data_IF_582347285046
#
_entry.id   IF_582347285046
#
_cell.length_a   1.000
_cell.length_b   1.000
_cell.length_c   1.000
_cell.angle_alpha   90.00
_cell.angle_beta   90.00
_cell.angle_gamma   90.00
#
_symmetry.space_group_name_H-M   'P 1'
#
loop_
_entity.id
_entity.type
_entity.pdbx_description
1 polymer ?
#
# COMPACT_ATOMS: atom_id res chain seq x y z
N UNK A 1 21.90 -6.86 16.00
CA UNK A 1 20.80 -7.78 15.96
C UNK A 1 19.93 -6.76 15.27
N UNK A 2 20.25 -6.91 14.25
CA UNK A 2 18.72 -6.03 13.12
C UNK A 2 17.98 -6.00 13.96
N UNK A 3 17.56 -3.62 14.20
CA UNK A 3 16.28 -3.64 14.46
C UNK A 3 15.08 -3.45 13.68
N UNK A 4 15.39 -3.37 12.17
CA UNK A 4 14.08 -2.65 11.84
C UNK A 4 14.74 -3.12 10.39
N UNK A 5 13.21 -4.33 9.38
CA UNK A 5 13.27 -4.35 8.34
C UNK A 5 12.68 -3.54 7.15
N UNK A 6 13.63 -2.69 5.90
CA UNK A 6 12.65 -1.77 5.28
C UNK A 6 12.18 -3.20 4.07
N UNK A 7 10.92 -3.26 3.94
CA UNK A 7 10.20 -4.35 2.71
C UNK A 7 10.32 -3.88 1.56
N UNK A 8 10.71 -3.59 0.49
CA UNK A 8 10.18 -2.97 -0.69
C UNK A 8 10.08 -4.22 -1.82
N UNK A 9 9.14 -4.39 -2.14
CA UNK A 9 8.40 -5.21 -3.30
C UNK A 9 8.43 -4.32 -5.13
N UNK A 10 9.37 -4.77 -5.89
CA UNK A 10 9.31 -4.13 -6.72
C UNK A 10 9.40 -5.03 -8.26
N UNK A 11 8.69 -3.70 -9.01
CA UNK A 11 8.01 -4.88 -10.72
C UNK A 11 7.78 -3.61 -11.23
N UNK A 12 8.89 -3.09 -12.54
CA UNK A 12 8.72 -2.11 -13.35
C UNK A 12 8.16 -0.71 -12.70
N UNK A 13 9.81 -0.65 -12.19
CA UNK A 13 9.98 0.34 -11.71
C UNK A 13 10.97 1.16 -11.63
N UNK A 14 11.73 0.83 -12.71
CA UNK A 14 13.10 1.91 -13.29
C UNK A 14 12.96 3.15 -13.04
N UNK A 15 12.14 4.10 -13.48
CA UNK A 15 11.75 5.35 -13.36
C UNK A 15 12.02 6.21 -12.34
N UNK A 16 11.58 5.22 -11.31
CA UNK A 16 11.11 5.64 -9.53
C UNK A 16 12.04 5.41 -8.93
N UNK A 17 12.38 3.50 -8.83
CA UNK A 17 13.10 3.12 -8.08
C UNK A 17 14.44 3.88 -7.48
N UNK A 18 14.83 4.67 -8.21
CA UNK A 18 16.31 5.76 -8.02
C UNK A 18 15.96 6.52 -6.59
N UNK A 19 14.84 7.17 -6.69
CA UNK A 19 14.93 8.22 -5.85
C UNK A 19 14.41 6.69 -4.58
N UNK A 20 13.37 6.22 -4.32
CA UNK A 20 13.31 4.99 -3.49
C UNK A 20 14.42 4.82 -2.67
N UNK A 21 15.36 3.98 -3.58
CA UNK A 21 16.57 3.57 -2.97
C UNK A 21 17.50 4.54 -2.31
N UNK A 22 18.04 6.19 -2.93
CA UNK A 22 18.40 6.98 -2.51
C UNK A 22 17.85 7.48 -1.14
N UNK A 23 16.65 7.62 -0.89
CA UNK A 23 16.16 7.97 0.29
C UNK A 23 16.32 7.03 1.89
N UNK A 24 16.32 5.77 0.94
CA UNK A 24 16.45 4.61 2.10
C UNK A 24 18.16 4.38 2.30
N UNK A 25 18.78 4.73 1.67
CA UNK A 25 20.14 4.19 1.45
C UNK A 25 20.85 5.25 2.27
N UNK A 26 20.37 6.79 2.15
CA UNK A 26 20.73 8.40 2.89
C UNK A 26 20.48 8.27 4.77
N UNK A 27 19.82 7.08 5.20
CA UNK A 27 19.06 6.89 6.40
C UNK A 27 20.10 7.17 7.52
N UNK A 28 19.93 7.96 8.17
CA UNK A 28 21.04 7.86 9.30
C UNK A 28 21.01 6.57 10.45
N UNK A 29 19.90 5.74 10.55
CA UNK A 29 19.87 4.71 10.97
C UNK A 29 20.95 3.66 10.71
N UNK A 30 21.21 3.26 11.57
CA UNK A 30 22.76 2.04 11.59
C UNK A 30 21.98 0.81 11.42
N UNK A 31 21.32 0.33 12.22
CA UNK A 31 20.82 -1.02 12.76
C UNK A 31 19.38 -1.51 12.10
N UNK A 32 19.90 -1.08 10.59
CA UNK A 32 18.73 -1.44 9.35
C UNK A 32 19.24 -2.47 8.77
N UNK A 33 18.02 -3.40 8.14
CA UNK A 33 18.38 -4.09 6.77
C UNK A 33 17.52 -3.33 6.10
N UNK A 34 17.76 -3.30 4.01
CA UNK A 34 16.88 -3.57 3.44
C UNK A 34 16.86 -4.65 1.93
N UNK A 35 15.65 -5.16 1.96
CA UNK A 35 15.26 -6.08 1.73
C UNK A 35 14.28 -5.57 0.50
N UNK A 36 14.94 -5.86 -1.18
CA UNK A 36 13.95 -5.41 -2.22
C UNK A 36 13.93 -7.04 -2.80
N UNK A 37 12.12 -7.30 -3.11
CA UNK A 37 12.23 -8.43 -3.88
C UNK A 37 11.92 -7.74 -4.98
N UNK A 38 12.56 -8.38 -6.32
CA UNK A 38 12.34 -8.18 -8.09
C UNK A 38 11.31 -8.93 -7.94
N UNK A 39 10.17 -8.95 -8.26
CA UNK A 39 9.33 -9.77 -8.87
C UNK A 39 8.98 -10.22 -10.21
N UNK A 40 10.77 -10.17 -11.11
CA UNK A 40 10.66 -11.02 -12.00
C UNK A 40 10.69 -9.27 -13.25
N UNK A 41 11.30 -8.41 -12.62
CA UNK A 41 11.04 -7.36 -13.62
C UNK A 41 11.51 -7.30 -15.11
N UNK A 42 10.69 -7.19 -15.66
CA UNK A 42 11.45 -7.22 -17.37
C UNK A 42 12.32 -5.83 -17.46
N UNK A 43 12.23 -4.78 -16.92
CA UNK A 43 13.19 -3.23 -17.19
C UNK A 43 13.91 -3.38 -16.16
N UNK A 44 14.96 -2.17 -16.04
CA UNK A 44 15.89 -2.27 -15.34
C UNK A 44 16.24 -1.72 -13.94
N UNK A 45 15.31 -2.07 -13.26
CA UNK A 45 14.91 -1.77 -11.89
C UNK A 45 16.05 -2.60 -11.11
N UNK A 46 16.27 -3.63 -11.02
CA UNK A 46 17.30 -4.04 -10.32
C UNK A 46 18.72 -3.33 -10.62
N UNK A 47 19.42 -3.07 -12.00
CA UNK A 47 20.16 -2.78 -11.83
C UNK A 47 20.36 -0.58 -11.72
N UNK A 48 19.30 -0.39 -11.49
CA UNK A 48 19.27 1.35 -11.04
C UNK A 48 19.24 0.92 -9.59
N UNK A 49 18.49 0.13 -8.61
CA UNK A 49 19.22 -0.50 -7.39
C UNK A 49 20.81 -0.34 -6.79
N UNK A 50 21.38 -1.37 -7.49
CA UNK A 50 22.66 -1.56 -7.49
C UNK A 50 23.45 -0.28 -7.99
N UNK A 51 22.70 0.25 -8.96
CA UNK A 51 23.59 1.82 -9.43
C UNK A 51 23.54 2.83 -7.82
N UNK A 52 22.38 3.23 -7.20
CA UNK A 52 22.40 3.66 -6.29
C UNK A 52 22.87 3.23 -5.24
N UNK A 53 23.32 1.76 -4.80
CA UNK A 53 23.90 0.72 -3.96
C UNK A 53 25.63 1.71 -3.94
N UNK A 54 25.85 1.96 -4.82
CA UNK A 54 27.17 1.95 -5.24
C UNK A 54 27.84 3.79 -4.69
N UNK A 55 26.68 4.32 -4.75
CA UNK A 55 27.16 5.71 -4.24
C UNK A 55 26.85 5.41 -2.45
N UNK A 56 26.67 4.32 -1.93
CA UNK A 56 26.63 3.70 -0.12
C UNK A 56 27.42 2.94 -0.06
N UNK A 57 28.75 2.71 0.07
CA UNK A 57 29.06 1.62 0.40
C UNK A 57 29.22 1.27 2.09
N UNK A 58 28.71 1.58 2.67
CA UNK A 58 28.64 1.09 3.92
C UNK A 58 27.08 0.44 4.20
N UNK A 59 26.56 0.96 3.49
CA UNK A 59 25.05 0.21 3.48
C UNK A 59 25.12 -1.11 2.65
N UNK A 60 25.96 -1.72 2.09
CA UNK A 60 26.53 -2.88 1.06
C UNK A 60 26.00 -4.02 2.03
N UNK A 61 26.24 -4.18 2.60
CA UNK A 61 26.31 -5.37 3.69
C UNK A 61 24.48 -5.80 4.11
N UNK A 62 24.41 -4.20 4.15
CA UNK A 62 22.91 -4.30 4.71
C UNK A 62 21.62 -4.32 4.10
N UNK A 63 22.13 -4.16 2.41
CA UNK A 63 21.02 -4.12 1.57
C UNK A 63 21.23 -6.01 0.61
N UNK A 64 19.71 -6.60 0.63
CA UNK A 64 19.64 -7.48 0.44
C UNK A 64 18.25 -7.67 -1.22
N UNK A 65 18.79 -8.25 -2.26
CA UNK A 65 17.99 -8.27 -3.55
C UNK A 65 17.81 -9.44 -3.70
N UNK A 66 16.63 -9.92 -3.58
CA UNK A 66 15.85 -11.59 -4.00
C UNK A 66 15.34 -11.45 -5.18
N UNK A 67 15.89 -12.27 -6.22
CA UNK A 67 14.73 -12.19 -7.64
C UNK A 67 13.95 -13.20 -7.70
N UNK A 68 12.96 -12.94 -7.95
CA UNK A 68 11.70 -13.97 -8.68
C UNK A 68 11.89 -14.47 -9.19
N UNK A 69 11.87 -15.93 -9.99
CA UNK A 69 11.69 -16.72 -11.39
C UNK A 69 11.08 -16.38 -11.92
N UNK A 70 9.42 -15.68 -11.62
CA UNK A 70 8.13 -15.54 -12.39
C UNK A 70 7.67 -14.23 -11.40
N UNK A 71 7.27 -13.60 -11.97
CA UNK A 71 5.85 -12.53 -11.13
C UNK A 71 4.63 -13.74 -10.57
N UNK A 72 5.14 -13.04 -9.53
CA UNK A 72 4.15 -13.77 -7.93
C UNK A 72 2.86 -13.23 -7.93
N UNK A 73 3.18 -11.58 -8.25
CA UNK A 73 2.27 -10.25 -7.59
C UNK A 73 2.73 -9.95 -6.47
N UNK A 74 1.89 -8.19 -6.06
CA UNK A 74 2.47 -7.41 -4.98
C UNK A 74 2.55 -8.01 -3.53
N UNK A 75 1.30 -8.88 -3.60
CA UNK A 75 1.05 -9.84 -2.09
C UNK A 75 1.61 -10.92 -1.91
N UNK A 76 1.91 -11.37 -2.76
CA UNK A 76 3.02 -12.97 -2.51
C UNK A 76 4.67 -12.09 -2.63
N UNK A 77 4.97 -11.06 -2.86
CA UNK A 77 5.98 -10.22 -2.97
C UNK A 77 6.53 -9.68 -1.15
N UNK A 78 4.98 -9.31 -0.88
CA UNK A 78 4.79 -8.79 -0.01
C UNK A 78 4.98 -9.67 1.62
N UNK A 79 4.69 -11.07 0.94
CA UNK A 79 4.61 -11.93 2.15
C UNK A 79 6.01 -13.27 2.07
N UNK A 80 7.07 -12.92 1.20
CA UNK A 80 8.27 -13.38 0.97
C UNK A 80 8.81 -12.24 1.63
N UNK A 81 8.99 -10.95 1.68
CA UNK A 81 9.50 -10.23 2.46
C UNK A 81 9.55 -10.06 3.75
N UNK A 82 8.16 -10.56 3.71
CA UNK A 82 7.74 -10.93 5.88
C UNK A 82 8.55 -11.47 6.22
N UNK A 83 8.44 -12.86 5.60
CA UNK A 83 9.53 -14.02 5.69
C UNK A 83 10.57 -14.43 5.55
N UNK A 84 11.54 -13.02 5.09
CA UNK A 84 12.89 -12.50 4.91
C UNK A 84 13.27 -11.69 6.14
N UNK A 85 12.32 -11.14 6.81
CA UNK A 85 12.80 -9.74 7.47
C UNK A 85 12.95 -10.63 9.05
N UNK A 86 14.35 -9.76 9.51
CA UNK A 86 14.88 -10.51 11.19
C UNK A 86 15.00 -9.22 11.43
N UNK A 87 14.44 -8.09 11.71
CA UNK A 87 14.63 -6.65 12.34
C UNK A 87 12.92 -6.72 13.45
N UNK A 88 13.31 -6.32 14.27
CA UNK A 88 11.87 -6.33 15.04
C UNK A 88 10.35 -5.97 14.69
N UNK A 89 11.25 -4.35 14.23
CA UNK A 89 10.16 -3.72 13.30
C UNK A 89 10.05 -3.66 11.90
N UNK A 90 9.06 -3.65 11.26
CA UNK A 90 8.92 -3.50 9.83
C UNK A 90 8.51 -3.01 9.44
N UNK A 91 8.52 -2.46 8.08
CA UNK A 91 8.07 -0.88 7.28
C UNK A 91 8.58 -1.31 5.97
N UNK A 92 7.07 -1.18 5.60
CA UNK A 92 6.80 -1.82 3.61
C UNK A 92 6.85 -0.55 3.14
N UNK A 93 7.67 -0.08 1.80
CA UNK A 93 7.65 1.20 1.14
C UNK A 93 7.24 0.50 -0.44
N UNK A 94 6.75 1.07 -0.92
CA UNK A 94 6.37 1.39 -2.56
C UNK A 94 7.21 1.49 -3.08
N UNK A 95 8.01 0.95 -4.29
CA UNK A 95 9.59 1.10 -5.13
C UNK A 95 8.92 2.48 -5.66
N UNK A 96 7.67 2.88 -5.86
CA UNK A 96 7.55 4.35 -6.82
C UNK A 96 7.37 5.26 -5.77
N UNK A 97 7.44 5.67 -4.51
CA UNK A 97 7.91 6.20 -3.10
C UNK A 97 9.21 6.49 -2.26
N UNK A 98 9.41 7.38 -1.43
CA UNK A 98 10.49 7.99 -1.02
C UNK A 98 9.99 8.40 0.00
N UNK A 99 11.04 8.29 1.16
CA UNK A 99 10.52 8.48 2.53
C UNK A 99 11.90 10.08 3.04
N UNK A 100 11.59 10.79 3.82
CA UNK A 100 11.91 12.16 4.58
C UNK A 100 12.99 11.18 5.26
N UNK A 101 14.30 12.46 5.25
CA UNK A 101 15.07 11.97 6.17
C UNK A 101 15.14 11.81 7.88
N UNK A 102 15.96 10.58 8.28
CA UNK A 102 15.45 10.01 9.56
C UNK A 102 14.13 9.83 10.13
N UNK A 103 13.87 9.21 8.82
CA UNK A 103 11.99 8.07 9.13
C UNK A 103 12.18 7.38 9.81
N UNK A 104 13.67 6.78 9.73
CA UNK A 104 13.70 4.59 10.42
C UNK A 104 13.84 5.36 11.97
N UNK A 105 15.07 6.12 11.85
CA UNK A 105 15.39 6.81 13.83
C UNK A 105 14.31 7.36 14.24
N UNK A 106 13.82 8.18 14.04
CA UNK A 106 12.48 9.22 14.58
C UNK A 106 11.17 7.72 14.69
N UNK A 107 10.27 7.01 14.15
CA UNK A 107 10.19 5.53 14.12
C UNK A 107 10.54 4.62 15.00
N UNK A 108 11.56 4.46 14.85
CA UNK A 108 11.91 3.39 15.39
C UNK A 108 12.12 4.17 17.58
N UNK A 109 12.91 5.26 17.90
CA UNK A 109 12.85 5.67 18.65
C UNK A 109 11.34 6.00 19.35
N UNK A 110 10.58 6.25 18.87
CA UNK A 110 8.92 6.19 19.28
C UNK A 110 8.67 5.33 19.43
N UNK A 111 9.00 3.90 18.54
CA UNK A 111 8.04 2.44 18.78
C UNK A 111 8.90 1.69 20.43
N UNK A 112 10.05 2.22 20.39
CA UNK A 112 10.78 1.78 21.87
C UNK A 112 10.41 2.65 22.87
N UNK A 113 10.37 3.56 22.52
CA UNK A 113 9.93 4.55 23.73
C UNK A 113 8.41 4.42 24.78
N UNK A 114 7.91 4.33 23.47
CA UNK A 114 6.22 3.80 23.93
C UNK A 114 5.77 2.41 24.31
N UNK A 115 6.79 1.49 23.67
CA UNK A 115 6.38 0.16 23.58
C UNK A 115 5.39 -0.40 22.60
N UNK A 116 5.41 0.76 21.28
CA UNK A 116 3.52 0.34 20.45
C UNK A 116 3.94 -0.60 19.43
N UNK A 117 3.14 -1.39 19.50
CA UNK A 117 3.25 -2.13 18.79
C UNK A 117 2.99 -1.81 16.95
N UNK A 118 2.14 -0.86 16.93
CA UNK A 118 2.33 -0.07 15.70
C UNK A 118 2.33 1.37 15.46
N UNK A 119 3.05 2.30 14.84
CA UNK A 119 3.40 3.57 14.60
C UNK A 119 2.51 4.27 13.32
N UNK A 120 1.35 5.15 13.53
CA UNK A 120 0.74 5.78 12.23
C UNK A 120 1.53 7.17 12.11
N UNK A 121 1.73 7.58 10.98
CA UNK A 121 2.40 9.11 10.85
C UNK A 121 1.55 9.66 9.46
N UNK A 122 1.81 10.70 9.38
CA UNK A 122 1.65 11.77 8.44
C UNK A 122 2.09 11.49 7.15
N UNK A 123 1.93 11.96 5.80
CA UNK A 123 2.57 11.26 4.86
C UNK A 123 2.03 12.55 3.75
N UNK A 124 2.72 12.90 2.62
CA UNK A 124 2.83 13.54 1.73
C UNK A 124 1.81 12.83 0.35
N UNK A 125 0.99 13.25 -0.41
CA UNK A 125 0.38 12.59 -1.33
C UNK A 125 0.87 13.87 -2.42
N UNK A 126 2.04 13.55 -3.42
CA UNK A 126 3.12 14.19 -4.46
C UNK A 126 1.78 13.92 -6.31
N UNK A 127 2.30 14.74 -6.39
CA UNK A 127 1.79 15.12 -8.10
C UNK A 127 2.69 16.41 -8.50
N UNK A 128 2.22 15.86 -9.83
CA UNK A 128 3.22 16.63 -10.66
C UNK A 128 3.15 18.19 -10.48
N UNK A 129 2.24 18.81 -9.80
CA UNK A 129 2.37 20.32 -9.64
C UNK A 129 2.59 20.99 -8.19
N UNK A 130 2.09 19.93 -7.40
CA UNK A 130 1.60 20.07 -6.02
C UNK A 130 1.97 19.14 -5.09
N UNK A 131 1.78 19.10 -3.71
CA UNK A 131 1.37 17.78 -2.64
C UNK A 131 0.82 18.94 -1.94
N UNK A 132 0.06 17.47 -1.25
CA UNK A 132 -1.03 17.89 -0.01
C UNK A 132 -0.39 16.79 0.81
N UNK A 133 -1.04 17.25 2.28
CA UNK A 133 -0.38 16.79 3.47
C UNK A 133 -1.55 15.79 4.15
N UNK A 134 -0.93 14.81 4.89
CA UNK A 134 -2.28 13.79 5.44
C UNK A 134 -1.75 13.91 7.04
N UNK A 135 -2.29 13.90 7.82
CA UNK A 135 -1.91 13.57 8.98
C UNK A 135 -2.75 12.78 9.87
N UNK A 136 -2.70 11.87 10.71
CA UNK A 136 -4.17 11.26 11.23
C UNK A 136 -3.39 11.15 13.03
N UNK A 137 -4.67 10.91 13.80
CA UNK A 137 -4.45 11.27 14.96
C UNK A 137 -5.86 10.35 15.83
N UNK A 138 -5.11 9.46 16.53
CA UNK A 138 -5.68 8.28 16.99
C UNK A 138 -5.97 8.75 18.86
N UNK A 139 -6.72 8.70 19.24
CA UNK A 139 -6.69 8.13 20.82
C UNK A 139 -6.64 7.40 21.06
N UNK A 140 -6.57 5.87 20.73
CA UNK A 140 -6.70 4.57 20.79
C UNK A 140 -6.09 3.46 19.98
N UNK A 141 -5.97 2.58 19.74
CA UNK A 141 -6.10 1.33 19.09
C UNK A 141 -7.63 1.51 18.61
N UNK A 142 -8.77 1.32 19.20
CA UNK A 142 -9.86 1.24 18.86
C UNK A 142 -9.81 2.11 17.18
N UNK A 143 -9.72 3.30 17.65
CA UNK A 143 -10.16 4.59 16.75
C UNK A 143 -9.25 4.47 15.29
N UNK A 144 -8.29 3.64 15.76
CA UNK A 144 -7.52 3.47 14.43
C UNK A 144 -8.07 2.91 13.23
N UNK A 145 -8.20 0.98 14.16
CA UNK A 145 -8.90 -0.03 13.31
C UNK A 145 -9.95 0.69 13.09
N UNK A 146 -11.36 1.32 13.52
CA UNK A 146 -12.54 1.92 13.08
C UNK A 146 -12.26 2.81 11.79
N UNK A 147 -11.09 3.85 12.03
CA UNK A 147 -10.71 4.59 10.55
C UNK A 147 -10.50 3.73 9.68
N UNK A 148 -9.55 2.51 9.74
CA UNK A 148 -9.08 1.74 8.68
C UNK A 148 -9.70 0.96 8.26
N UNK A 149 -10.92 0.10 9.09
CA UNK A 149 -11.91 -0.77 8.41
C UNK A 149 -12.86 0.42 7.69
N UNK A 150 -13.32 1.44 7.72
CA UNK A 150 -14.24 2.45 7.23
C UNK A 150 -13.68 3.08 5.95
N UNK A 151 -12.23 3.58 6.21
CA UNK A 151 -11.96 4.17 4.94
C UNK A 151 -11.18 3.63 3.98
N UNK A 152 -10.36 4.53 2.99
CA UNK A 152 -9.40 3.60 2.01
C UNK A 152 -7.71 3.79 2.44
N UNK A 153 -7.83 4.33 3.66
CA UNK A 153 -6.09 4.65 3.70
C UNK A 153 -5.46 3.13 5.01
N UNK A 154 -6.50 2.28 4.88
CA UNK A 154 -5.70 0.74 4.86
C UNK A 154 -4.70 0.11 4.31
N UNK A 155 -3.40 1.41 3.81
CA UNK A 155 -2.49 1.08 3.58
C UNK A 155 -1.32 0.88 3.76
N UNK A 156 -0.40 -0.08 3.38
CA UNK A 156 0.63 -0.69 4.10
C UNK A 156 1.64 -0.12 4.87
N UNK A 157 1.97 0.80 3.96
CA UNK A 157 3.23 1.77 4.11
C UNK A 157 2.69 2.77 4.96
N UNK A 158 1.97 3.21 5.18
CA UNK A 158 1.14 4.15 6.28
C UNK A 158 1.51 3.68 7.83
N UNK A 159 2.39 2.36 7.70
CA UNK A 159 2.10 1.92 8.92
C UNK A 159 3.57 1.72 9.28
N UNK A 160 4.44 1.47 11.03
CA UNK A 160 5.54 0.56 11.26
C UNK A 160 5.56 0.00 12.24
N UNK A 161 5.32 -1.67 11.70
CA UNK A 161 4.98 -2.56 12.40
C UNK A 161 6.08 -3.74 13.54
N UNK A 162 5.66 -3.61 14.98
CA UNK A 162 6.40 -5.02 15.62
C UNK A 162 5.34 -6.25 14.63
N UNK A 163 7.42 -6.43 13.96
CA UNK A 163 7.08 -7.83 13.01
C UNK A 163 6.22 -9.05 14.08
N UNK A 164 6.86 -9.34 15.29
CA UNK A 164 6.42 -10.50 15.70
C UNK A 164 4.82 -11.06 15.97
N UNK A 165 4.11 -9.06 16.15
CA UNK A 165 2.66 -9.17 16.08
C UNK A 165 1.69 -10.44 14.39
N UNK A 166 2.59 -9.67 13.44
CA UNK A 166 2.46 -10.74 12.14
C UNK A 166 2.56 -12.25 11.90
N UNK A 167 3.92 -12.30 12.88
CA UNK A 167 4.50 -13.99 12.28
C UNK A 167 3.30 -14.51 13.63
N UNK A 168 3.67 -14.01 14.93
CA UNK A 168 2.56 -14.88 15.43
C UNK A 168 1.11 -14.96 15.78
N UNK A 169 0.47 -14.09 15.32
CA UNK A 169 -1.07 -14.05 14.31
C UNK A 169 -1.31 -14.89 12.69
N UNK A 170 0.13 -15.31 12.29
CA UNK A 170 0.03 -15.77 11.00
C UNK A 170 -0.41 -14.90 9.80
N UNK A 171 -0.15 -13.68 10.19
CA UNK A 171 -1.14 -12.22 9.54
C UNK A 171 -0.38 -12.09 7.97
N UNK A 172 -0.77 -13.29 6.77
CA UNK A 172 -0.63 -13.03 5.32
C UNK A 172 -1.62 -11.70 4.45
N UNK A 173 -0.85 -10.98 3.74
CA UNK A 173 -1.51 -10.64 2.30
C UNK A 173 -2.28 -11.51 1.40
N UNK A 174 -3.47 -11.68 1.46
CA UNK A 174 -4.09 -12.62 0.66
C UNK A 174 -4.04 -12.41 -1.10
N UNK A 175 -3.76 -13.64 -1.16
CA UNK A 175 -3.08 -13.82 -2.53
C UNK A 175 -4.16 -14.04 -3.67
N UNK A 176 -3.91 -13.18 -4.92
CA UNK A 176 -5.15 -12.95 -5.86
C UNK A 176 -5.98 -11.93 -6.19
N UNK A 177 -5.66 -10.97 -5.20
CA UNK A 177 -6.25 -9.64 -5.24
C UNK A 177 -5.29 -8.58 -5.95
N UNK A 178 -6.15 -7.97 -7.10
CA UNK A 178 -5.30 -6.54 -7.38
C UNK A 178 -5.85 -5.37 -6.97
N UNK A 179 -5.39 -5.07 -5.40
CA UNK A 179 -5.69 -4.07 -4.51
C UNK A 179 -6.74 -4.56 -3.48
N UNK A 180 -6.33 -3.82 -1.97
CA UNK A 180 -7.21 -4.29 -0.93
C UNK A 180 -6.52 -5.60 -0.15
N UNK A 181 -5.54 -6.24 -0.86
CA UNK A 181 -4.69 -7.11 -0.35
C UNK A 181 -3.89 -6.03 1.20
N UNK A 182 -3.45 -5.25 1.06
CA UNK A 182 -3.37 -3.97 2.20
C UNK A 182 -4.09 -4.01 3.50
N UNK A 183 -4.93 -3.37 3.11
CA UNK A 183 -6.63 -3.15 3.46
C UNK A 183 -6.94 -4.38 4.80
N UNK A 184 -6.91 -5.80 4.00
CA UNK A 184 -6.54 -7.20 4.86
C UNK A 184 -5.86 -7.23 6.15
N UNK A 185 -4.29 -7.21 5.70
CA UNK A 185 -3.35 -7.46 6.17
C UNK A 185 -3.24 -5.84 7.34
N UNK A 186 -3.33 -4.82 6.68
CA UNK A 186 -3.67 -3.69 8.39
C UNK A 186 -5.14 -4.01 9.32
N UNK A 187 -6.11 -3.91 8.98
CA UNK A 187 -6.93 -4.85 9.48
C UNK A 187 -7.26 -5.96 10.40
N UNK A 188 -6.57 -6.97 10.33
CA UNK A 188 -5.84 -8.23 11.09
C UNK A 188 -4.88 -7.64 12.13
N UNK A 189 -3.66 -6.93 11.24
CA UNK A 189 -2.97 -6.17 12.08
C UNK A 189 -2.93 -5.86 13.71
N UNK A 190 -4.02 -4.67 13.35
CA UNK A 190 -4.03 -3.74 14.31
C UNK A 190 -5.51 -4.25 15.25
N UNK A 191 -6.17 -4.96 14.62
CA UNK A 191 -6.81 -6.42 15.68
C UNK A 191 -6.28 -7.24 16.64
N UNK A 192 -4.88 -7.53 15.92
CA UNK A 192 -4.45 -7.99 17.74
C UNK A 192 -2.92 -7.19 17.67
N UNK A 193 -2.97 -6.19 17.65
CA UNK A 193 -1.85 -4.93 18.26
C UNK A 193 -2.66 -4.32 19.33
N UNK A 194 -1.62 -4.18 20.27
CA UNK A 194 -2.51 -3.92 21.83
C UNK A 194 -2.43 -2.21 21.90
N UNK A 195 -1.31 -1.96 21.07
CA UNK A 195 -0.96 -0.29 21.45
C UNK A 195 -0.17 0.30 19.52
N UNK A 196 -1.18 1.59 19.56
CA UNK A 196 -0.79 2.52 18.80
C UNK A 196 -0.48 3.81 18.83
N UNK A 197 0.63 4.36 18.51
CA UNK A 197 1.53 5.54 18.58
C UNK A 197 0.82 6.57 16.84
N UNK A 198 0.98 7.57 17.12
CA UNK A 198 0.35 8.39 16.11
C UNK A 198 1.37 9.64 16.76
N UNK A 199 2.78 9.77 15.11
CA UNK A 199 3.62 10.99 15.07
C UNK A 199 3.13 11.73 14.53
N UNK A 200 2.56 13.13 14.74
CA UNK A 200 2.80 14.31 13.93
C UNK A 200 3.38 15.09 13.12
N UNK A 201 4.17 14.25 12.12
CA UNK A 201 5.02 14.36 11.46
C UNK A 201 4.45 13.53 9.74
N UNK A 202 4.57 14.13 8.76
CA UNK A 202 4.78 13.37 7.62
C UNK A 202 6.20 13.00 7.41
N UNK A 203 6.42 11.65 6.76
CA UNK A 203 7.48 10.88 6.57
C UNK A 203 7.74 9.95 5.51
N UNK A 204 6.64 9.89 4.82
CA UNK A 204 6.11 9.44 3.50
C UNK A 204 5.55 10.27 2.68
N UNK A 205 6.68 10.10 0.89
CA UNK A 205 6.18 10.80 0.14
C UNK A 205 5.05 9.72 -0.96
N UNK A 206 3.81 9.73 -1.22
CA UNK A 206 3.20 9.04 -1.56
C UNK A 206 2.46 9.27 -3.15
N UNK A 207 3.76 9.01 -4.42
CA UNK A 207 3.80 9.16 -5.43
C UNK A 207 2.30 9.17 -6.41
N UNK A 208 1.60 10.26 -6.48
CA UNK A 208 0.31 9.84 -7.48
C UNK A 208 0.55 9.90 -8.66
N UNK A 209 1.78 10.41 -9.22
CA UNK A 209 1.63 10.51 -10.88
C UNK A 209 2.63 9.61 -11.68
N UNK A 210 2.80 8.51 -11.21
CA UNK A 210 3.16 7.04 -11.77
C UNK A 210 1.71 6.60 -12.32
N UNK A 211 1.44 6.39 -13.78
CA UNK A 211 0.45 6.51 -14.15
C UNK A 211 0.52 4.83 -14.34
N UNK A 212 1.72 3.99 -14.01
CA UNK A 212 1.84 2.37 -14.59
C UNK A 212 1.97 1.89 -13.14
N UNK A 213 1.11 2.56 -11.93
CA UNK A 213 0.69 2.18 -10.91
C UNK A 213 -0.51 1.29 -10.70
N UNK A 214 -0.77 0.35 -9.94
CA UNK A 214 -1.73 -0.44 -9.79
C UNK A 214 -3.20 0.64 -9.47
N UNK A 215 -2.74 1.74 -8.47
CA UNK A 215 -4.01 2.56 -8.19
C UNK A 215 -4.29 3.30 -9.64
N UNK A 216 -3.31 3.41 -10.91
CA UNK A 216 -3.42 4.42 -11.49
C UNK A 216 -4.50 3.23 -12.94
N UNK A 217 -4.45 2.06 -13.12
CA UNK A 217 -4.66 1.60 -13.88
C UNK A 217 -6.17 0.96 -13.03
N UNK A 218 -7.03 1.49 -12.62
CA UNK A 218 -8.06 1.36 -11.92
C UNK A 218 -8.74 0.78 -12.59
N UNK A 219 -9.21 -0.87 -12.64
CA UNK A 219 -10.16 -1.57 -13.61
C UNK A 219 -11.55 -1.79 -12.74
N UNK A 220 -12.49 -3.01 -13.87
CA UNK A 220 -13.55 -3.13 -12.86
C UNK A 220 -13.26 -4.39 -12.11
N UNK A 221 -12.23 -5.28 -12.40
CA UNK A 221 -11.34 -6.38 -11.08
C UNK A 221 -10.91 -5.68 -10.45
N UNK A 222 -9.98 -4.89 -10.28
CA UNK A 222 -9.75 -4.58 -9.09
C UNK A 222 -10.67 -3.41 -8.13
N UNK A 223 -11.71 -3.65 -8.51
CA UNK A 223 -13.13 -2.76 -7.60
C UNK A 223 -13.72 -4.09 -6.69
N UNK A 224 -13.39 -5.23 -7.68
CA UNK A 224 -14.37 -6.33 -7.39
C UNK A 224 -13.60 -6.89 -5.69
N UNK A 225 -12.47 -6.68 -6.54
CA UNK A 225 -11.16 -6.79 -5.32
C UNK A 225 -10.99 -6.29 -4.17
N UNK A 226 -11.51 -5.58 -4.50
CA UNK A 226 -11.61 -4.34 -2.73
C UNK A 226 -13.28 -4.97 -2.55
N UNK A 227 -13.95 -4.86 -2.85
CA UNK A 227 -14.97 -5.64 -2.26
C UNK A 227 -14.74 -6.90 -1.69
N UNK A 228 -13.86 -7.89 -2.51
CA UNK A 228 -13.53 -9.27 -1.86
C UNK A 228 -13.36 -8.89 -0.49
N UNK A 229 -12.22 -7.98 -0.92
CA UNK A 229 -11.31 -7.90 0.64
C UNK A 229 -11.99 -7.25 1.56
N UNK A 230 -13.09 -6.46 1.77
CA UNK A 230 -14.25 -5.89 2.34
C UNK A 230 -15.00 -7.03 2.93
N UNK A 231 -15.22 -8.02 2.75
CA UNK A 231 -15.75 -9.16 2.55
C UNK A 231 -15.32 -10.12 3.45
N UNK A 232 -13.56 -10.27 3.16
CA UNK A 232 -12.88 -10.99 4.03
C UNK A 232 -12.41 -10.37 5.18
N UNK A 233 -12.52 -9.35 5.50
CA UNK A 233 -12.39 -8.45 6.76
C UNK A 233 -13.89 -8.60 7.56
N UNK A 234 -14.99 -8.83 6.86
CA UNK A 234 -16.27 -9.05 7.50
C UNK A 234 -16.08 -10.74 8.32
N UNK A 235 -15.81 -11.26 7.24
CA UNK A 235 -15.54 -12.76 7.63
C UNK A 235 -15.08 -12.94 9.05
N UNK A 236 -13.68 -12.08 8.99
CA UNK A 236 -12.65 -12.54 10.11
C UNK A 236 -13.69 -11.71 11.54
N UNK A 237 -13.84 -10.54 10.87
CA UNK A 237 -14.27 -9.57 12.26
C UNK A 237 -15.70 -10.71 12.80
N UNK A 238 -16.37 -11.36 12.42
CA UNK A 238 -17.45 -12.57 12.67
C UNK A 238 -16.61 -13.64 13.20
N UNK A 239 -15.44 -13.86 12.60
CA UNK A 239 -15.24 -15.24 13.25
C UNK A 239 -14.69 -14.70 14.80
N UNK A 240 -13.79 -13.60 14.75
CA UNK A 240 -13.93 -13.29 16.21
C UNK A 240 -14.56 -12.68 17.09
N UNK A 241 -16.11 -12.65 16.61
CA UNK A 241 -17.48 -12.26 17.36
C UNK A 241 -17.18 -10.79 18.01
N UNK A 242 -16.39 -9.97 16.83
CA UNK A 242 -16.41 -8.20 16.87
C UNK A 242 -17.14 -7.90 15.82
N UNK A 243 -18.36 -8.39 15.24
CA UNK A 243 -18.57 -7.64 13.48
C UNK A 243 -19.37 -6.14 14.13
N UNK A 244 -20.41 -6.82 15.30
CA UNK A 244 -21.19 -5.71 15.60
C UNK A 244 -20.98 -4.56 15.80
N UNK A 245 -19.05 -4.54 16.57
CA UNK A 245 -18.18 -3.49 16.63
C UNK A 245 -18.40 -2.53 16.16
N UNK A 246 -18.09 -3.06 14.42
CA UNK A 246 -17.16 -1.93 13.51
C UNK A 246 -18.19 -2.58 12.13
N UNK A 247 -19.95 -2.72 12.56
CA UNK A 247 -20.90 -2.57 11.26
C UNK A 247 -20.89 -1.67 10.17
N UNK A 248 -20.79 -0.61 11.13
CA UNK A 248 -20.86 0.83 10.88
C UNK A 248 -19.82 1.01 9.94
N UNK A 249 -18.40 0.84 9.93
CA UNK A 249 -17.36 1.05 9.37
C UNK A 249 -17.26 0.20 8.28
N UNK A 250 -17.79 -0.56 8.74
CA UNK A 250 -17.93 -1.79 7.24
C UNK A 250 -19.04 -1.37 6.29
N UNK A 251 -20.11 -0.88 6.62
CA UNK A 251 -21.35 -0.07 5.47
C UNK A 251 -20.68 0.87 5.22
N UNK A 252 -19.73 1.54 5.86
CA UNK A 252 -19.18 2.96 5.25
C UNK A 252 -17.86 2.59 3.98
N UNK A 253 -17.37 1.63 4.46
CA UNK A 253 -16.14 0.82 3.11
C UNK A 253 -17.02 0.20 1.97
N UNK A 254 -18.12 -0.53 2.40
CA UNK A 254 -18.96 -1.16 1.15
C UNK A 254 -19.28 -0.21 0.12
N UNK A 255 -19.89 0.99 1.17
CA UNK A 255 -21.00 2.12 0.26
C UNK A 255 -19.56 2.76 -0.29
N UNK A 256 -18.47 3.23 0.08
CA UNK A 256 -17.62 3.75 -0.84
C UNK A 256 -17.15 2.68 -1.97
N UNK A 257 -16.66 1.57 -1.75
CA UNK A 257 -16.60 0.81 -2.94
C UNK A 257 -17.35 0.57 -4.15
N UNK A 258 -18.84 0.38 -3.66
CA UNK A 258 -20.02 0.56 -4.90
C UNK A 258 -20.13 1.98 -5.37
N UNK A 259 -19.73 3.30 -4.57
CA UNK A 259 -20.07 4.39 -4.96
C UNK A 259 -18.87 4.76 -6.07
N UNK A 260 -17.58 4.32 -6.11
CA UNK A 260 -16.27 4.18 -7.18
C UNK A 260 -16.81 3.16 -8.23
N UNK A 261 -17.60 1.83 -8.18
CA UNK A 261 -17.79 1.06 -9.30
C UNK A 261 -19.19 2.14 -9.61
N UNK A 262 -19.66 2.25 -9.58
CA UNK A 262 -21.47 3.20 -9.83
C UNK A 262 -20.57 3.95 -10.80
N UNK A 263 -19.23 5.35 -10.47
CA UNK A 263 -18.68 6.11 -11.19
C UNK A 263 -18.00 5.77 -12.45
N UNK A 264 -16.85 4.37 -12.40
CA UNK A 264 -16.71 3.69 -13.14
C UNK A 264 -17.60 2.94 -14.38
N UNK A 265 -18.54 2.65 -13.63
CA UNK A 265 -19.61 1.84 -14.77
C UNK A 265 -20.30 2.95 -15.84
N UNK A 266 -20.54 4.35 -14.99
CA UNK A 266 -21.14 5.74 -15.71
C UNK A 266 -20.16 5.60 -16.32
N UNK A 267 -19.03 6.24 -16.18
CA UNK A 267 -17.95 6.86 -17.30
C UNK A 267 -17.63 5.80 -18.50
N UNK A 268 -17.82 4.58 -18.16
CA UNK A 268 -17.23 3.65 -19.12
C UNK A 268 -18.75 3.68 -20.32
N UNK A 269 -20.33 3.51 -19.27
CA UNK A 269 -21.27 3.39 -20.26
C UNK A 269 -21.58 4.80 -21.28
N UNK A 270 -21.16 5.99 -20.39
CA UNK A 270 -20.98 7.41 -21.23
C UNK A 270 -20.06 7.26 -22.58
N UNK A 271 -18.96 6.58 -21.98
CA UNK A 271 -17.91 6.27 -23.64
C UNK A 271 -18.62 5.62 -24.70
N UNK A 272 -19.28 4.29 -24.15
CA UNK A 272 -20.04 3.26 -24.68
C UNK A 272 -20.98 4.10 -25.64
N UNK A 273 -22.02 4.44 -24.67
CA UNK A 273 -22.92 5.63 -25.27
C UNK A 273 -22.54 6.99 -26.31
N UNK A 274 -21.31 7.52 -25.87
CA UNK A 274 -20.78 8.56 -26.96
C UNK A 274 -20.15 7.74 -28.70
N UNK A 275 -19.53 6.41 -28.29
CA UNK A 275 -19.69 5.23 -29.49
C UNK A 275 -20.57 5.39 -30.81
N UNK A 276 -22.10 4.94 -29.77
CA UNK A 276 -23.27 4.59 -30.22
C UNK A 276 -24.53 5.69 -30.57
N UNK A 277 -23.97 7.12 -30.20
CA UNK A 277 -24.44 8.08 -30.21
C UNK A 277 -24.38 8.58 -31.54
N UNK A 278 -23.26 8.33 -32.08
CA UNK A 278 -22.63 8.51 -33.47
C UNK A 278 -23.39 7.45 -34.45
N UNK A 279 -23.18 5.93 -34.04
CA UNK A 279 -24.02 5.48 -35.34
C UNK A 279 -25.81 5.22 -35.19
N UNK A 280 -25.96 5.40 -33.89
CA UNK A 280 -27.46 5.85 -33.99
C UNK A 280 -27.79 7.20 -34.52
N UNK A 281 -27.55 8.11 -34.82
CA UNK A 281 -27.36 9.59 -34.98
C UNK A 281 -27.14 8.96 -36.82
N UNK A 282 -26.75 8.26 -37.36
CA UNK A 282 -26.36 7.90 -38.40
C UNK A 282 -27.82 7.28 -38.81
N UNK A 283 -28.11 6.17 -38.40
CA UNK A 283 -29.33 5.28 -38.62
C UNK A 283 -30.32 6.08 -38.08
N UNK A 284 -30.83 7.02 -37.73
CA UNK A 284 -31.98 7.71 -37.41
C UNK A 284 -32.10 8.78 -38.14
N UNK A 285 -30.74 9.46 -38.86
CA UNK A 285 -30.42 10.21 -40.13
C UNK A 285 -30.89 9.52 -41.10
N UNK A 286 -30.58 8.49 -41.58
CA UNK A 286 -30.87 7.53 -42.45
C UNK A 286 -32.84 7.73 -43.03
N UNK A 287 -33.34 7.61 -41.41
CA UNK A 287 -34.23 7.06 -41.24
C UNK A 287 -36.02 8.35 -41.88
N UNK A 288 -35.07 9.04 -40.97
CA UNK A 288 -35.86 10.49 -40.97
C UNK A 288 -35.76 11.50 -42.70
N UNK A 289 -34.83 10.94 -43.54
CA UNK A 289 -34.87 10.93 -44.89
C UNK A 289 -35.89 10.25 -45.83
N UNK A 290 -36.47 9.46 -45.14
CA UNK A 290 -37.34 8.43 -45.86
C UNK A 290 -38.99 9.09 -45.08
N UNK A 291 -39.31 10.01 -44.54
CA UNK A 291 -40.65 10.08 -43.82
C UNK A 291 -40.61 12.11 -44.24
#
# INVERSE_FOLDING_TARGET
MVQVSILVPVYKCENFVYKCADSLFSQTFEDVEFIFYDDCSPDRSVQVIESCLRKYPNRRDQVRIISGKYNVGVAAARNLLLAEANGEYIWYIDSDDWIEPDSITLLYHTAITSNADAISFGFYCESISRYTVRYFTYKSREECLQDVIGSNWGVIWRFFFRRLIAINNEIVFPLGYKGGEDYVFCVKYLFYATSIVCVDTALYHYVVYNTMSLIATKDIQSLVHQYDATLAVESFLNENNVLRLYSKDLDLRKSYVIHIWGQLYLASWKRMAGRYKQKIKNIFGCIIRWI
#
